data_IF_283896764405
#
_entry.id   IF_283896764405
#
_cell.length_a   1.000
_cell.length_b   1.000
_cell.length_c   1.000
_cell.angle_alpha   90.00
_cell.angle_beta   90.00
_cell.angle_gamma   90.00
#
_symmetry.space_group_name_H-M   'P 1'
#
loop_
_entity.id
_entity.type
_entity.pdbx_description
1 polymer ?
#
# COMPACT_ATOMS: atom_id res chain seq x y z
N UNK A 1 17.54 43.61 -23.52
CA UNK A 1 16.21 42.49 -24.54
C UNK A 1 16.27 41.30 -23.93
N UNK A 2 16.15 41.38 -22.90
CA UNK A 2 15.84 39.97 -21.89
C UNK A 2 14.59 39.70 -21.73
N UNK A 3 13.70 40.92 -21.41
CA UNK A 3 12.11 40.56 -20.43
C UNK A 3 10.94 39.85 -21.33
N UNK A 4 11.37 39.42 -22.72
CA UNK A 4 10.17 38.77 -23.11
C UNK A 4 10.52 37.35 -23.19
N UNK A 5 11.43 37.07 -22.53
CA UNK A 5 11.65 35.14 -22.38
C UNK A 5 10.97 35.16 -21.20
N UNK A 6 10.27 35.92 -20.40
CA UNK A 6 9.56 35.43 -18.90
C UNK A 6 8.05 35.95 -19.17
N UNK A 7 7.50 36.43 -19.88
CA UNK A 7 6.08 36.70 -20.12
C UNK A 7 5.62 35.38 -21.07
N UNK A 8 6.30 34.81 -22.14
CA UNK A 8 6.00 33.62 -22.77
C UNK A 8 5.77 32.59 -22.02
N UNK A 9 6.15 32.18 -21.04
CA UNK A 9 5.85 31.09 -20.01
C UNK A 9 4.23 31.31 -19.24
N UNK A 10 4.02 32.61 -19.23
CA UNK A 10 2.64 33.01 -18.98
C UNK A 10 1.20 33.18 -19.84
N UNK A 11 2.22 32.82 -21.10
CA UNK A 11 0.82 32.43 -21.94
C UNK A 11 0.83 31.49 -23.11
N UNK A 12 0.96 30.28 -22.33
CA UNK A 12 0.47 29.08 -22.82
C UNK A 12 -0.77 29.55 -22.48
N UNK A 13 -1.43 29.78 -22.87
CA UNK A 13 -3.27 29.90 -22.51
C UNK A 13 -3.39 28.44 -23.57
N UNK A 14 -3.01 27.38 -22.43
CA UNK A 14 -3.61 26.03 -22.37
C UNK A 14 -5.27 25.96 -23.17
N UNK A 15 -5.16 25.73 -24.50
CA UNK A 15 -6.36 25.54 -25.16
C UNK A 15 -7.23 24.69 -24.70
N UNK A 16 -8.40 25.55 -23.97
CA UNK A 16 -9.24 24.74 -23.34
C UNK A 16 -9.63 23.64 -23.88
N UNK A 17 -9.41 22.45 -24.43
CA UNK A 17 -9.91 21.44 -24.91
C UNK A 17 -11.41 21.07 -24.75
N UNK A 18 -11.90 20.99 -25.36
CA UNK A 18 -13.85 21.00 -25.18
C UNK A 18 -13.49 19.85 -23.91
N UNK A 19 -14.29 19.82 -23.02
CA UNK A 19 -14.20 18.50 -22.02
C UNK A 19 -15.20 17.66 -22.64
N UNK A 20 -15.30 16.22 -23.07
CA UNK A 20 -16.25 15.22 -23.36
C UNK A 20 -16.90 15.09 -22.14
N UNK A 21 -18.65 14.55 -22.29
CA UNK A 21 -19.41 13.78 -21.38
C UNK A 21 -18.51 13.21 -20.50
N UNK A 22 -17.93 12.12 -20.66
CA UNK A 22 -16.85 11.44 -20.10
C UNK A 22 -16.11 12.15 -19.05
N UNK A 23 -15.21 13.18 -19.34
CA UNK A 23 -14.33 13.67 -18.92
C UNK A 23 -15.43 14.40 -17.33
N UNK A 24 -16.54 15.13 -18.12
CA UNK A 24 -17.50 15.38 -16.62
C UNK A 24 -18.37 14.63 -15.33
N UNK A 25 -18.48 13.38 -16.00
CA UNK A 25 -18.67 12.46 -15.14
C UNK A 25 -17.38 11.89 -14.62
N UNK A 26 -16.57 11.82 -14.79
CA UNK A 26 -15.02 11.58 -14.47
C UNK A 26 -14.92 12.32 -13.13
N UNK A 27 -14.66 14.04 -13.80
CA UNK A 27 -14.65 14.83 -12.52
C UNK A 27 -14.89 14.87 -11.57
N UNK A 28 -16.91 14.58 -11.81
CA UNK A 28 -17.48 14.64 -10.47
C UNK A 28 -17.30 13.59 -9.73
N UNK A 29 -16.83 12.41 -9.87
CA UNK A 29 -16.54 11.32 -9.38
C UNK A 29 -15.12 11.69 -8.84
N UNK A 30 -14.14 12.15 -9.23
CA UNK A 30 -13.14 12.28 -8.53
C UNK A 30 -13.18 13.53 -7.40
N UNK A 31 -13.76 14.62 -7.69
CA UNK A 31 -14.36 15.28 -7.15
C UNK A 31 -15.13 15.09 -5.52
N UNK A 32 -15.66 14.14 -5.53
CA UNK A 32 -16.30 13.30 -4.34
C UNK A 32 -15.21 12.67 -3.77
N UNK A 33 -14.46 11.82 -4.37
CA UNK A 33 -13.26 11.25 -3.88
C UNK A 33 -11.84 11.60 -3.23
N UNK A 34 -11.87 12.51 -3.70
CA UNK A 34 -10.65 13.50 -3.41
C UNK A 34 -11.32 15.22 -2.16
N UNK A 35 -12.53 15.14 -2.34
CA UNK A 35 -12.85 16.47 -1.95
C UNK A 35 -12.75 18.02 -2.14
N UNK A 36 -11.98 17.87 -3.14
CA UNK A 36 -12.25 19.35 -3.79
C UNK A 36 -12.30 19.13 -5.31
N UNK A 37 -12.27 19.99 -6.22
CA UNK A 37 -12.61 20.63 -7.69
C UNK A 37 -11.13 20.12 -8.36
N UNK A 38 -10.75 19.16 -9.27
CA UNK A 38 -10.16 18.68 -10.55
C UNK A 38 -9.84 19.90 -11.23
N UNK A 39 -7.90 20.25 -11.39
CA UNK A 39 -7.83 21.78 -12.60
C UNK A 39 -7.79 20.80 -13.43
N UNK A 40 -7.18 19.84 -13.32
CA UNK A 40 -6.83 19.00 -14.96
C UNK A 40 -7.02 17.94 -15.24
N UNK A 41 -8.19 17.72 -15.33
CA UNK A 41 -9.00 16.47 -15.68
C UNK A 41 -7.83 15.44 -16.45
N UNK A 42 -7.32 15.65 -17.66
CA UNK A 42 -6.26 15.12 -18.45
C UNK A 42 -5.30 14.22 -17.77
N UNK A 43 -4.98 14.82 -16.54
CA UNK A 43 -4.20 13.96 -15.58
C UNK A 43 -4.40 12.76 -15.30
N UNK A 44 -5.91 12.93 -14.76
CA UNK A 44 -6.53 11.56 -14.15
C UNK A 44 -6.69 10.49 -15.36
N UNK A 45 -7.57 11.02 -16.75
CA UNK A 45 -7.62 10.27 -17.92
C UNK A 45 -6.88 9.55 -18.26
N UNK A 46 -5.50 10.47 -18.13
CA UNK A 46 -4.13 9.10 -18.23
C UNK A 46 -4.75 8.35 -17.05
N UNK A 47 -4.42 8.42 -15.55
CA UNK A 47 -4.46 7.45 -14.98
C UNK A 47 -5.32 6.34 -14.96
N UNK A 48 -6.23 6.57 -15.20
CA UNK A 48 -7.80 5.64 -15.63
C UNK A 48 -7.56 5.09 -17.33
N UNK A 49 -6.48 5.43 -17.68
CA UNK A 49 -6.31 5.03 -19.10
C UNK A 49 -6.24 3.46 -19.03
N UNK A 50 -6.25 2.36 -19.19
CA UNK A 50 -5.42 1.17 -19.63
C UNK A 50 -5.03 1.45 -21.33
N UNK A 51 -3.76 0.34 -21.18
CA UNK A 51 -2.86 0.09 -22.59
C UNK A 51 -3.56 -0.03 -23.62
N UNK A 52 -4.04 0.76 -24.70
CA UNK A 52 -4.32 0.18 -26.16
C UNK A 52 -3.03 -0.17 -26.83
N UNK A 53 -2.74 -1.61 -26.69
CA UNK A 53 -2.18 -2.38 -27.46
C UNK A 53 -1.68 -1.83 -28.89
N UNK A 54 -1.91 -0.35 -29.28
CA UNK A 54 -1.96 -0.17 -30.80
C UNK A 54 -2.08 1.26 -30.98
N UNK A 55 -1.90 2.19 -30.21
CA UNK A 55 -2.36 3.99 -30.94
C UNK A 55 -1.34 4.96 -30.09
N UNK A 56 -1.00 4.73 -28.76
CA UNK A 56 -0.68 5.72 -27.81
C UNK A 56 0.58 5.05 -27.17
N UNK A 57 1.76 5.08 -27.63
CA UNK A 57 2.81 5.01 -26.50
C UNK A 57 3.28 6.01 -25.31
N UNK A 58 2.71 7.21 -25.04
CA UNK A 58 2.98 8.16 -24.82
C UNK A 58 2.27 8.37 -23.39
N UNK A 59 1.03 7.90 -23.11
CA UNK A 59 0.24 8.18 -22.26
C UNK A 59 -0.16 6.89 -21.67
N UNK A 60 0.91 6.51 -20.43
CA UNK A 60 0.66 5.19 -19.73
C UNK A 60 -0.01 5.60 -18.10
N UNK A 61 -0.55 5.46 -17.35
CA UNK A 61 -0.65 4.99 -16.32
C UNK A 61 0.36 4.62 -15.32
N UNK A 62 1.05 4.00 -15.96
CA UNK A 62 2.03 2.92 -15.28
C UNK A 62 3.38 4.22 -14.95
N UNK A 63 3.45 5.35 -15.85
CA UNK A 63 4.34 6.85 -15.28
C UNK A 63 4.13 7.01 -14.38
N UNK A 64 2.26 7.50 -13.98
CA UNK A 64 2.05 8.14 -12.98
C UNK A 64 1.74 7.09 -11.68
N UNK A 65 1.89 5.97 -11.69
CA UNK A 65 1.61 4.97 -10.81
C UNK A 65 3.49 4.74 -10.30
N UNK A 66 4.50 4.92 -11.37
CA UNK A 66 5.69 4.83 -10.45
C UNK A 66 5.81 6.49 -10.19
N UNK A 67 5.42 7.59 -10.31
CA UNK A 67 5.44 8.67 -9.87
C UNK A 67 4.89 8.64 -8.05
N UNK A 68 3.14 8.67 -8.56
CA UNK A 68 2.42 8.16 -7.36
C UNK A 68 3.02 7.21 -5.62
N UNK A 69 3.90 6.01 -6.46
CA UNK A 69 4.22 5.33 -5.20
C UNK A 69 5.52 6.01 -4.78
N UNK A 70 6.31 6.50 -5.75
CA UNK A 70 7.13 7.48 -4.98
C UNK A 70 7.08 8.33 -4.08
N UNK A 71 5.91 9.29 -4.72
CA UNK A 71 5.12 10.19 -3.51
C UNK A 71 4.06 9.85 -2.67
N UNK A 72 3.26 9.09 -2.44
CA UNK A 72 2.80 8.31 -1.57
C UNK A 72 3.80 7.51 0.03
N UNK A 73 5.32 6.81 -0.95
CA UNK A 73 6.13 6.45 -0.03
C UNK A 73 7.05 7.69 1.06
N UNK A 74 6.70 8.73 -0.13
CA UNK A 74 7.31 10.01 1.07
C UNK A 74 6.61 10.74 1.83
N UNK A 75 5.43 10.79 1.42
CA UNK A 75 4.34 11.41 2.52
C UNK A 75 4.15 10.67 3.53
N UNK A 76 4.02 9.17 3.33
CA UNK A 76 4.12 8.25 4.69
C UNK A 76 5.28 8.46 5.36
N UNK A 77 6.10 8.19 5.04
CA UNK A 77 7.30 8.58 5.68
C UNK A 77 7.61 9.98 6.40
N UNK A 78 7.10 10.60 6.06
CA UNK A 78 6.88 12.19 6.54
C UNK A 78 6.15 12.17 7.72
N UNK A 79 4.64 11.66 7.66
CA UNK A 79 3.60 11.39 8.20
C UNK A 79 4.19 10.73 9.69
N UNK A 80 5.04 9.53 9.18
CA UNK A 80 5.57 8.72 10.30
C UNK A 80 6.09 9.30 11.12
N UNK A 81 7.29 9.98 10.81
CA UNK A 81 8.41 9.99 11.28
C UNK A 81 8.12 11.44 12.23
N UNK A 82 7.04 11.96 11.81
CA UNK A 82 6.48 13.38 12.99
C UNK A 82 4.97 13.11 13.53
N UNK A 83 4.57 11.88 13.68
CA UNK A 83 3.59 10.91 14.52
C UNK A 83 3.91 10.23 15.39
N UNK A 84 5.32 9.89 15.37
CA UNK A 84 6.03 8.61 16.25
C UNK A 84 7.36 9.22 16.48
N UNK A 85 7.49 10.86 17.14
CA UNK A 85 8.92 10.77 17.03
C UNK A 85 9.66 10.30 18.35
N UNK A 86 9.30 8.92 18.86
CA UNK A 86 10.10 8.49 19.30
C UNK A 86 10.29 6.84 19.09
N UNK A 87 9.78 6.81 18.51
CA UNK A 87 9.88 5.31 17.59
C UNK A 87 11.44 5.24 16.91
N UNK A 88 11.43 3.84 17.01
CA UNK A 88 13.23 3.37 15.59
C UNK A 88 12.82 3.54 14.64
N UNK A 89 13.87 3.74 13.86
CA UNK A 89 13.68 3.02 12.66
C UNK A 89 12.92 1.76 11.84
N UNK A 90 13.15 1.11 12.63
CA UNK A 90 12.39 -0.54 12.56
C UNK A 90 11.23 -0.17 12.61
N UNK A 91 10.52 0.21 13.36
CA UNK A 91 9.13 0.58 13.64
C UNK A 91 8.77 1.11 12.78
N UNK A 92 9.48 2.23 12.05
CA UNK A 92 8.94 2.92 11.32
C UNK A 92 8.25 2.36 9.83
N UNK A 93 9.45 1.76 9.48
CA UNK A 93 10.12 0.70 8.14
C UNK A 93 8.64 0.04 8.28
N UNK A 94 8.28 -0.78 9.46
CA UNK A 94 7.35 -2.00 9.45
C UNK A 94 6.03 -1.18 9.39
N UNK A 95 5.58 -0.18 9.82
CA UNK A 95 4.54 0.96 9.76
C UNK A 95 4.18 1.19 8.37
N UNK A 96 5.62 1.88 7.48
CA UNK A 96 5.47 2.28 6.02
C UNK A 96 5.12 1.11 5.51
N UNK A 97 5.60 0.17 5.62
CA UNK A 97 5.22 -0.99 4.62
C UNK A 97 3.88 -2.20 5.02
N UNK A 98 3.18 -1.26 6.55
CA UNK A 98 1.77 -1.82 6.27
C UNK A 98 0.83 -0.87 5.97
N UNK A 99 1.13 0.57 5.31
CA UNK A 99 0.60 1.00 4.80
C UNK A 99 0.49 0.87 2.74
N UNK A 100 1.82 0.82 2.74
CA UNK A 100 2.04 1.34 1.22
C UNK A 100 2.35 -0.53 0.96
N UNK A 101 1.99 -1.38 1.10
CA UNK A 101 1.80 -2.76 0.69
C UNK A 101 0.88 -3.57 -0.13
N UNK A 102 0.89 -3.92 -1.48
CA UNK A 102 0.05 -4.05 -2.38
C UNK A 102 -1.33 -4.69 -2.16
N UNK A 103 -1.25 -5.35 -0.95
CA UNK A 103 -2.59 -5.83 -0.16
C UNK A 103 -3.48 -4.78 0.01
N UNK A 104 -2.94 -3.77 0.86
CA UNK A 104 -3.50 -2.58 1.65
C UNK A 104 -3.80 -1.60 0.40
N UNK A 105 -2.95 -1.34 -0.57
CA UNK A 105 -3.39 -0.37 -1.70
C UNK A 105 -4.49 -0.70 -2.78
N UNK A 106 -4.33 -2.49 -3.25
CA UNK A 106 -5.56 -3.09 -3.74
C UNK A 106 -6.97 -2.91 -3.26
N UNK A 107 -7.08 -2.96 -1.73
CA UNK A 107 -8.11 -2.86 -0.92
C UNK A 107 -9.12 -1.38 -0.82
N UNK A 108 -7.57 -0.27 -0.67
CA UNK A 108 -7.75 0.84 -0.47
C UNK A 108 -8.81 1.01 -2.32
N UNK A 109 -8.41 0.82 -3.41
CA UNK A 109 -8.16 1.15 -4.61
C UNK A 109 -9.75 0.53 -4.60
N UNK A 110 -10.38 -0.98 -4.47
CA UNK A 110 -11.35 -1.21 -4.20
C UNK A 110 -12.84 -0.83 -3.46
N UNK A 111 -12.45 -0.12 -2.50
CA UNK A 111 -13.51 0.61 -1.48
C UNK A 111 -13.31 2.15 -1.95
N UNK A 112 -12.56 2.36 -2.90
CA UNK A 112 -12.72 3.57 -3.92
C UNK A 112 -13.20 3.14 -4.92
N UNK A 113 -13.46 1.72 -5.09
CA UNK A 113 -13.99 1.38 -6.57
C UNK A 113 -13.39 1.94 -8.20
N UNK A 114 -12.16 2.53 -7.98
CA UNK A 114 -11.15 3.04 -8.61
C UNK A 114 -11.45 2.31 -10.13
N UNK A 115 -12.00 0.84 -10.33
CA UNK A 115 -11.99 0.60 -11.45
C UNK A 115 -13.23 0.84 -12.05
N UNK A 116 -14.37 1.71 -11.80
CA UNK A 116 -15.08 2.10 -12.09
C UNK A 116 -15.25 3.29 -12.92
N UNK A 117 -14.07 3.85 -12.69
CA UNK A 117 -13.38 5.17 -13.75
C UNK A 117 -12.54 4.64 -14.64
N UNK A 118 -12.70 3.68 -14.54
CA UNK A 118 -11.82 2.87 -16.14
C UNK A 118 -12.62 3.29 -17.51
N UNK A 119 -11.66 3.83 -18.47
CA UNK A 119 -12.80 3.97 -19.80
C UNK A 119 -12.98 2.68 -20.15
N UNK A 120 -14.26 2.28 -20.25
CA UNK A 120 -14.61 0.93 -20.62
C UNK A 120 -13.93 0.52 -21.99
N UNK A 121 -12.69 0.19 -22.14
CA UNK A 121 -12.16 -0.52 -23.41
C UNK A 121 -12.44 -2.06 -23.21
N UNK A 122 -12.57 -2.17 -24.36
CA UNK A 122 -13.10 -3.97 -24.54
C UNK A 122 -12.49 -4.92 -23.66
N UNK A 123 -13.11 -5.81 -22.92
CA UNK A 123 -12.91 -6.97 -22.37
C UNK A 123 -11.77 -7.30 -22.02
N UNK A 124 -10.57 -6.34 -21.42
CA UNK A 124 -9.09 -6.04 -20.70
C UNK A 124 -8.90 -6.91 -19.68
N UNK A 125 -9.14 -8.31 -19.41
CA UNK A 125 -8.55 -8.77 -18.26
C UNK A 125 -8.00 -8.47 -16.95
N UNK A 126 -8.32 -7.48 -16.03
CA UNK A 126 -7.27 -6.50 -15.34
C UNK A 126 -6.62 -8.04 -14.54
N UNK A 127 -5.61 -7.41 -13.89
CA UNK A 127 -4.63 -7.75 -13.53
C UNK A 127 -4.92 -8.10 -11.83
N UNK A 128 -4.70 -8.94 -11.03
CA UNK A 128 -4.96 -8.82 -9.84
C UNK A 128 -4.59 -7.52 -8.72
N UNK A 129 -3.19 -6.85 -9.07
CA UNK A 129 -3.50 -5.59 -8.53
C UNK A 129 -3.61 -4.56 -9.00
N UNK A 130 -4.66 -4.16 -10.10
CA UNK A 130 -5.21 -3.06 -10.77
C UNK A 130 -5.58 -2.45 -10.32
N UNK A 131 -6.37 -2.51 -8.88
CA UNK A 131 -7.30 -1.46 -8.04
C UNK A 131 -5.51 -0.35 -7.30
N UNK A 132 -5.00 -1.39 -7.02
CA UNK A 132 -3.59 -0.52 -6.07
C UNK A 132 -2.79 0.09 -7.23
N UNK A 133 -2.62 0.10 -8.48
CA UNK A 133 -2.00 0.79 -9.66
C UNK A 133 -2.29 1.69 -9.82
N UNK A 134 -4.60 1.65 -9.81
CA UNK A 134 -5.09 2.90 -9.93
C UNK A 134 -4.65 3.36 -9.36
N UNK A 135 -4.85 3.18 -7.53
CA UNK A 135 -4.66 3.76 -6.82
C UNK A 135 -3.29 4.64 -6.33
N UNK A 136 -2.03 4.16 -7.02
CA UNK A 136 -1.03 4.23 -7.19
C UNK A 136 -1.16 5.33 -8.30
N UNK A 137 -1.36 5.48 -9.49
CA UNK A 137 -1.79 6.39 -10.48
C UNK A 137 -2.90 7.55 -10.10
N UNK A 138 -3.91 7.42 -9.29
CA UNK A 138 -4.32 8.59 -9.11
C UNK A 138 -3.47 9.23 -8.41
N UNK A 139 -2.88 9.32 -7.45
CA UNK A 139 -2.09 9.62 -6.54
C UNK A 139 -0.82 10.37 -7.48
N UNK A 140 -0.19 10.08 -7.86
CA UNK A 140 0.42 10.46 -8.84
C UNK A 140 -0.34 11.70 -10.09
N UNK A 141 -1.04 11.53 -10.61
CA UNK A 141 -2.24 12.24 -11.03
C UNK A 141 -2.76 14.05 -9.96
N UNK A 142 -2.89 13.38 -8.70
CA UNK A 142 -3.24 14.83 -7.53
C UNK A 142 -2.10 15.20 -7.12
N UNK A 143 -0.67 14.48 -7.34
CA UNK A 143 0.78 15.13 -6.88
C UNK A 143 0.69 16.16 -8.12
N UNK A 144 0.52 16.27 -9.15
CA UNK A 144 1.00 17.14 -10.59
C UNK A 144 -0.22 18.29 -10.58
N UNK A 145 -1.21 17.71 -10.13
CA UNK A 145 -2.66 18.34 -10.35
C UNK A 145 -2.26 19.66 -9.24
N UNK A 146 -2.15 19.32 -7.85
CA UNK A 146 -2.24 20.45 -6.64
C UNK A 146 -0.90 20.22 -6.12
N UNK A 147 0.33 19.86 -6.40
CA UNK A 147 1.45 19.84 -6.00
C UNK A 147 1.68 19.56 -4.29
N UNK A 148 2.72 19.15 -3.61
CA UNK A 148 2.73 18.51 -2.80
C UNK A 148 1.96 18.33 -1.91
N UNK A 149 2.53 19.59 -0.58
CA UNK A 149 1.17 19.97 0.41
C UNK A 149 -0.16 20.08 0.28
N UNK A 150 -1.05 20.46 -0.90
CA UNK A 150 -2.43 19.83 -1.22
C UNK A 150 -2.73 18.30 -1.41
N UNK A 151 -1.83 17.49 -2.43
CA UNK A 151 -1.79 16.38 -2.48
C UNK A 151 -1.15 15.75 -1.16
N UNK A 152 -0.27 15.89 -0.49
CA UNK A 152 -0.13 15.28 1.17
C UNK A 152 -2.10 15.45 2.18
N UNK A 153 -2.24 16.51 2.25
CA UNK A 153 -3.60 16.80 2.84
C UNK A 153 -4.73 15.99 2.28
N UNK A 154 -4.81 15.24 1.43
CA UNK A 154 -5.83 15.00 0.18
C UNK A 154 -5.60 13.55 0.44
N UNK A 155 -4.53 13.19 0.76
CA UNK A 155 -4.05 11.35 0.97
C UNK A 155 -4.13 11.03 2.49
N UNK A 156 -3.58 12.00 3.67
CA UNK A 156 -3.82 11.75 5.09
C UNK A 156 -5.05 12.03 5.65
N UNK A 157 -5.97 12.94 4.59
CA UNK A 157 -7.44 13.48 5.46
C UNK A 157 -8.08 12.10 4.94
N UNK A 158 -8.26 12.12 3.43
CA UNK A 158 -8.98 11.17 2.50
C UNK A 158 -9.63 10.11 2.02
N UNK A 159 -7.85 10.05 1.52
CA UNK A 159 -7.48 8.35 1.05
C UNK A 159 -6.98 7.39 2.17
N UNK A 160 -6.15 7.94 2.86
CA UNK A 160 -5.77 7.11 4.24
C UNK A 160 -6.02 8.12 5.34
N UNK A 161 -7.23 7.63 5.96
CA UNK A 161 -7.73 8.21 6.98
C UNK A 161 -7.08 7.90 8.47
N UNK A 162 -7.20 8.58 9.58
CA UNK A 162 -6.52 8.67 10.84
C UNK A 162 -7.43 7.31 11.21
N UNK A 163 -8.66 7.19 11.02
CA UNK A 163 -9.39 5.44 11.25
C UNK A 163 -9.05 4.37 10.59
N UNK A 164 -8.23 4.46 9.03
CA UNK A 164 -7.49 3.16 8.41
C UNK A 164 -6.15 3.15 8.93
N UNK A 165 -5.13 4.46 9.32
CA UNK A 165 -4.05 4.18 9.68
C UNK A 165 -3.84 3.37 11.67
N UNK A 166 -5.00 3.78 12.20
CA UNK A 166 -5.13 3.65 13.72
C UNK A 166 -5.39 1.53 13.26
N UNK A 167 -6.13 1.39 12.29
CA UNK A 167 -6.21 -0.15 12.29
C UNK A 167 -5.17 -1.14 11.71
N UNK A 168 -4.83 -0.43 10.71
CA UNK A 168 -2.63 -0.54 10.07
C UNK A 168 -2.04 -0.82 11.59
N UNK A 169 -1.65 0.18 11.78
CA UNK A 169 -1.09 0.37 13.84
C UNK A 169 -1.20 -1.15 14.44
N UNK A 170 -2.39 -1.72 14.27
CA UNK A 170 -2.74 -2.60 15.18
C UNK A 170 -2.76 -4.26 14.42
N UNK A 171 -2.65 -4.03 13.98
CA UNK A 171 -2.57 -5.30 12.57
C UNK A 171 -0.92 -5.71 12.83
N UNK A 172 -0.82 -6.92 12.96
CA UNK A 172 0.23 -7.79 13.16
C UNK A 172 0.81 -8.17 11.81
N UNK A 173 1.61 -7.88 11.53
CA UNK A 173 2.22 -8.55 9.52
C UNK A 173 2.54 -9.81 9.95
N UNK A 174 3.84 -9.93 10.59
CA UNK A 174 4.23 -10.82 10.92
C UNK A 174 4.51 -11.58 12.61
N UNK A 175 4.05 -12.16 12.48
CA UNK A 175 3.70 -13.22 13.87
C UNK A 175 4.96 -13.89 13.96
N UNK A 176 5.87 -14.04 13.10
CA UNK A 176 7.47 -15.06 12.92
C UNK A 176 8.25 -13.91 13.20
N UNK A 177 8.32 -12.69 12.31
CA UNK A 177 9.40 -11.47 13.19
C UNK A 177 9.02 -11.09 14.17
N UNK A 178 7.68 -10.86 14.64
CA UNK A 178 7.38 -10.42 16.31
C UNK A 178 8.07 -11.20 17.10
N UNK A 179 7.64 -12.90 17.18
CA UNK A 179 8.34 -13.55 17.91
C UNK A 179 9.98 -13.85 17.90
N UNK A 180 10.61 -13.41 16.66
CA UNK A 180 11.99 -13.04 16.96
C UNK A 180 12.39 -12.15 17.31
N UNK A 181 11.90 -10.66 17.39
CA UNK A 181 12.13 -10.05 18.01
C UNK A 181 12.11 -9.74 19.80
N UNK A 182 10.87 -10.12 20.20
CA UNK A 182 10.65 -10.93 21.69
C UNK A 182 11.80 -11.22 22.06
N UNK A 183 12.25 -12.83 21.28
CA UNK A 183 12.93 -13.53 21.71
C UNK A 183 14.17 -12.83 22.54
N UNK A 184 14.70 -12.36 20.85
CA UNK A 184 15.81 -11.66 21.31
C UNK A 184 15.62 -10.75 22.28
N UNK A 185 15.00 -10.31 22.88
CA UNK A 185 14.71 -8.65 23.58
C UNK A 185 15.12 -9.26 25.06
N UNK A 186 14.27 -10.54 25.31
CA UNK A 186 14.27 -11.28 25.94
C UNK A 186 15.47 -12.53 26.92
N UNK A 187 16.16 -12.63 25.42
CA UNK A 187 17.30 -13.45 25.53
C UNK A 187 16.75 -15.07 25.51
N UNK A 188 16.05 -14.94 25.20
CA UNK A 188 15.26 -16.54 24.64
C UNK A 188 15.48 -16.97 24.02
N UNK A 189 15.74 -18.55 23.19
CA UNK A 189 16.50 -19.28 22.36
C UNK A 189 14.91 -19.84 21.42
N UNK A 190 14.59 -19.47 20.62
CA UNK A 190 13.11 -19.65 19.89
C UNK A 190 13.79 -20.69 18.43
N UNK A 191 13.62 -21.62 18.11
CA UNK A 191 13.44 -22.40 17.11
C UNK A 191 12.47 -22.63 16.15
N UNK A 192 12.70 -22.83 14.75
CA UNK A 192 11.76 -23.23 13.72
C UNK A 192 12.30 -24.53 13.01
N UNK A 193 11.49 -25.25 13.39
CA UNK A 193 11.72 -26.29 12.43
C UNK A 193 11.03 -27.18 11.72
N UNK A 194 11.23 -26.93 10.10
CA UNK A 194 10.11 -27.04 8.94
C UNK A 194 10.43 -28.23 7.97
N UNK A 195 9.32 -29.43 8.06
CA UNK A 195 9.60 -30.38 7.58
C UNK A 195 8.56 -30.15 6.40
N UNK A 196 9.12 -31.13 5.19
CA UNK A 196 8.35 -31.17 3.74
C UNK A 196 7.49 -32.28 3.94
N UNK A 197 6.15 -32.95 4.10
CA UNK A 197 5.56 -33.83 3.78
C UNK A 197 4.89 -34.07 3.03
N UNK A 198 4.54 -35.31 1.73
CA UNK A 198 4.26 -35.52 0.84
C UNK A 198 2.35 -36.31 1.38
N UNK A 199 1.40 -35.26 0.76
CA UNK A 199 -0.06 -36.07 1.48
C UNK A 199 -0.51 -37.18 0.91
N UNK A 200 -1.21 -37.77 1.10
CA UNK A 200 -2.26 -39.17 0.57
C UNK A 200 -2.64 -38.91 -1.09
N UNK A 201 -2.88 -37.42 -0.98
CA UNK A 201 -3.07 -37.33 -2.45
C UNK A 201 -2.17 -36.33 -3.26
N UNK A 202 -0.53 -37.05 -2.95
CA UNK A 202 0.26 -36.51 -3.31
C UNK A 202 0.86 -34.86 -3.27
N UNK A 203 -0.03 -34.30 -2.49
CA UNK A 203 -0.12 -32.70 -2.14
C UNK A 203 1.15 -32.78 -1.68
N UNK A 204 2.13 -31.53 -1.66
CA UNK A 204 3.12 -30.79 -0.87
C UNK A 204 3.13 -30.15 0.19
N UNK A 205 3.11 -30.31 1.40
CA UNK A 205 3.10 -29.70 2.68
C UNK A 205 4.16 -29.37 3.46
N UNK A 206 4.13 -28.26 4.31
CA UNK A 206 5.56 -28.36 5.19
C UNK A 206 4.22 -28.19 6.28
N UNK A 207 4.46 -29.06 7.37
CA UNK A 207 5.17 -28.83 8.71
C UNK A 207 6.04 -28.05 9.68
N UNK A 208 5.51 -26.99 10.13
CA UNK A 208 6.57 -26.05 10.61
C UNK A 208 6.25 -26.25 12.61
N UNK A 209 7.34 -26.52 13.73
CA UNK A 209 7.27 -26.67 14.69
C UNK A 209 7.88 -25.31 15.29
N UNK A 210 7.08 -24.93 15.99
CA UNK A 210 8.27 -23.74 17.01
C UNK A 210 8.40 -24.04 18.39
N UNK A 211 9.70 -23.82 18.75
CA UNK A 211 9.96 -24.28 19.88
C UNK A 211 10.59 -23.05 21.00
N UNK A 212 10.60 -23.09 21.63
CA UNK A 212 11.37 -22.11 23.12
C UNK A 212 11.91 -22.53 23.96
N UNK A 213 13.46 -22.85 23.75
CA UNK A 213 14.47 -23.69 24.74
C UNK A 213 13.90 -25.21 24.18
N UNK A 214 14.04 -25.98 24.94
CA UNK A 214 13.61 -27.23 25.22
C UNK A 214 11.79 -27.58 24.75
N UNK A 215 11.03 -26.52 25.08
CA UNK A 215 9.24 -26.61 24.99
C UNK A 215 9.23 -26.62 23.72
N UNK A 216 7.94 -27.66 23.06
CA UNK A 216 7.74 -26.82 22.13
C UNK A 216 6.44 -26.71 22.14
N UNK A 217 6.18 -25.07 21.72
CA UNK A 217 4.96 -24.54 22.11
C UNK A 217 4.31 -24.62 20.90
N UNK A 218 4.46 -24.54 19.66
CA UNK A 218 3.36 -24.89 18.27
C UNK A 218 3.85 -25.45 17.30
N UNK A 219 2.74 -26.04 16.22
CA UNK A 219 2.62 -26.37 15.30
C UNK A 219 1.85 -25.87 14.25
N UNK A 220 2.32 -25.73 12.94
CA UNK A 220 1.65 -25.75 11.72
C UNK A 220 1.66 -26.36 10.88
N UNK A 221 0.79 -26.67 9.83
CA UNK A 221 0.91 -27.13 8.61
C UNK A 221 0.43 -26.32 7.48
N UNK A 222 0.77 -26.28 6.63
CA UNK A 222 1.15 -24.87 5.26
C UNK A 222 1.05 -25.64 3.90
N UNK A 223 0.72 -25.30 2.36
CA UNK A 223 1.25 -25.20 1.18
C UNK A 223 2.15 -24.42 0.77
N UNK A 224 3.32 -24.20 1.78
CA UNK A 224 4.51 -23.21 1.80
C UNK A 224 5.13 -23.34 3.38
N UNK A 225 6.44 -23.40 2.83
CA UNK A 225 7.34 -23.50 4.27
C UNK A 225 6.99 -22.03 4.81
N UNK A 226 7.07 -20.75 4.21
CA UNK A 226 7.01 -19.43 4.71
C UNK A 226 5.51 -19.55 5.52
N UNK A 227 4.49 -19.94 4.88
CA UNK A 227 3.38 -20.02 4.92
C UNK A 227 3.21 -20.71 6.42
N UNK A 228 3.82 -21.86 6.43
CA UNK A 228 3.93 -22.91 7.52
C UNK A 228 4.52 -22.38 8.68
N UNK A 229 5.53 -21.95 8.51
CA UNK A 229 6.21 -21.33 9.94
C UNK A 229 5.91 -19.71 10.20
N UNK A 230 5.02 -19.01 9.57
CA UNK A 230 3.81 -17.60 9.71
C UNK A 230 3.14 -18.17 10.91
N UNK A 231 2.22 -19.27 9.92
CA UNK A 231 1.17 -19.90 10.92
C UNK A 231 1.58 -20.59 12.04
N UNK A 232 2.54 -21.49 12.38
CA UNK A 232 2.85 -21.74 13.80
C UNK A 232 3.40 -20.42 14.78
N UNK A 233 4.24 -19.68 14.03
CA UNK A 233 4.37 -18.42 14.69
C UNK A 233 3.20 -17.45 15.44
N UNK A 234 2.47 -17.36 14.29
CA UNK A 234 0.70 -17.10 14.68
C UNK A 234 0.31 -18.22 16.28
N UNK A 235 0.15 -19.25 15.99
CA UNK A 235 -0.14 -20.15 17.13
C UNK A 235 0.59 -19.75 18.44
N UNK A 236 1.91 -20.12 18.40
CA UNK A 236 2.75 -19.42 19.55
C UNK A 236 2.32 -18.36 19.96
N UNK A 237 2.53 -17.25 19.10
CA UNK A 237 2.37 -15.96 19.97
C UNK A 237 0.60 -16.20 20.88
N UNK A 238 -0.33 -16.60 20.17
CA UNK A 238 -1.48 -16.61 21.46
C UNK A 238 -1.50 -17.37 22.65
N UNK A 239 -0.59 -18.62 22.25
CA UNK A 239 -0.13 -19.54 23.67
C UNK A 239 1.03 -18.35 24.54
N UNK A 240 1.88 -17.99 23.93
CA UNK A 240 3.28 -17.24 24.65
C UNK A 240 2.17 -15.83 25.60
N UNK A 241 1.91 -14.96 24.46
CA UNK A 241 1.54 -13.57 24.80
C UNK A 241 0.24 -13.77 26.09
N UNK A 242 -0.71 -15.27 26.30
CA UNK A 242 -1.31 -15.01 27.36
C UNK A 242 -0.55 -14.90 28.91
N UNK A 243 1.10 -15.48 28.58
CA UNK A 243 1.67 -15.53 29.66
C UNK A 243 2.19 -14.26 29.78
N UNK A 244 3.23 -14.31 28.86
CA UNK A 244 3.98 -12.79 28.80
C UNK A 244 4.18 -11.66 28.23
N UNK A 245 2.50 -11.44 27.91
CA UNK A 245 1.84 -10.18 27.45
C UNK A 245 2.86 -9.71 26.50
N UNK A 246 3.23 -10.40 25.75
CA UNK A 246 4.44 -9.83 23.67
C UNK A 246 3.96 -8.50 23.45
N UNK A 247 2.90 -7.75 23.83
CA UNK A 247 2.70 -6.89 23.08
C UNK A 247 3.34 -5.48 23.76
N UNK A 248 3.50 -5.38 25.11
CA UNK A 248 3.55 -4.70 25.59
C UNK A 248 4.73 -3.46 25.31
N UNK A 249 4.11 -2.14 25.14
CA UNK A 249 4.76 -1.21 24.69
C UNK A 249 5.87 -1.14 23.50
N UNK A 250 5.38 -1.65 22.19
CA UNK A 250 6.47 -1.25 21.15
C UNK A 250 6.38 -0.17 20.61
N UNK A 251 5.93 1.11 21.41
CA UNK A 251 5.58 2.38 20.73
C UNK A 251 6.68 3.31 21.60
N UNK A 252 7.95 2.71 22.15
CA UNK A 252 8.77 3.28 23.17
C UNK A 252 10.35 3.19 22.95
N UNK A 253 10.89 2.21 22.10
CA UNK A 253 12.23 1.35 21.82
C UNK A 253 12.24 1.07 20.80
#
# INVERSE_FOLDING_TARGET
>A
MELQKYFSKFLLKKRKRKLTERDYFLSIELNKILGTEVQNVALYREAFSLKNSSKNKDSNYERLEFLGDSVLGTIISCHLFQTYPQANEGYLTQMKSKIVNRKNLNKLGEDLKLTDLLQKQASVALGENISGNLFEALIGAVYLDFQYEICRKIILERLLTPTEMNKLENKIVSYKGLLLEWSQKKKLNIKYETCEEIQVNKSIVFRCHVWLGEEKIANATETSKKKAEEKAAQRAFYILNKKENILGNSKAL
#
